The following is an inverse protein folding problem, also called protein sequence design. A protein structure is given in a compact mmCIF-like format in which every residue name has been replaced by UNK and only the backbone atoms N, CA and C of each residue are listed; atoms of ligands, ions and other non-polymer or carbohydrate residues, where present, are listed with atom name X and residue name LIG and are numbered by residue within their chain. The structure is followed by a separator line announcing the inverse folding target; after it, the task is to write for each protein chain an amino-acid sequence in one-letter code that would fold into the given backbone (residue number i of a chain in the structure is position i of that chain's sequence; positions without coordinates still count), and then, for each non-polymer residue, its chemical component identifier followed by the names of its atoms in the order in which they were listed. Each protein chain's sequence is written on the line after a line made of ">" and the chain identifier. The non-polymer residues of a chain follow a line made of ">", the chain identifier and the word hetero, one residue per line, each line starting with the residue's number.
data_IF_840104965601
#
_entry.id   IF_840104965601
#
_cell.length_a   1.000
_cell.length_b   1.000
_cell.length_c   1.000
_cell.angle_alpha   90.00
_cell.angle_beta   90.00
_cell.angle_gamma   90.00
#
_symmetry.space_group_name_H-M   'P 1'
#
loop_
_entity.id
_entity.type
_entity.pdbx_description
1 polymer ?
#
# COMPACT_ATOMS: atom_id res chain seq x y z
N UNK A 1 34.93 -17.06 18.03
CA UNK A 1 33.39 -17.31 17.15
C UNK A 1 32.78 -16.09 18.36
N UNK A 2 32.33 -14.93 17.67
CA UNK A 2 31.35 -14.06 18.11
C UNK A 2 31.77 -13.29 16.31
N UNK A 3 30.53 -12.80 15.83
CA UNK A 3 29.92 -11.91 15.78
C UNK A 3 28.63 -12.05 14.51
N UNK A 4 27.15 -12.33 15.45
CA UNK A 4 26.14 -12.10 14.78
C UNK A 4 26.19 -10.40 14.31
N UNK A 5 26.80 -10.53 12.96
CA UNK A 5 26.95 -9.12 12.15
C UNK A 5 25.23 -9.19 11.46
N UNK A 6 24.61 -8.15 12.54
CA UNK A 6 23.72 -7.12 12.17
C UNK A 6 23.24 -7.19 10.67
N UNK A 7 21.81 -8.04 10.50
CA UNK A 7 21.01 -8.34 9.07
C UNK A 7 19.77 -7.06 9.81
N UNK A 8 20.46 -5.90 10.29
CA UNK A 8 19.61 -4.51 10.42
C UNK A 8 19.65 -3.99 9.40
N UNK A 9 19.05 -3.14 8.62
CA UNK A 9 18.62 -1.97 7.49
C UNK A 9 18.73 -2.54 5.55
N UNK A 10 17.87 -3.15 5.15
CA UNK A 10 17.87 -2.49 3.84
C UNK A 10 16.30 -3.05 3.47
N UNK A 11 15.17 -2.36 3.95
CA UNK A 11 13.60 -2.72 3.64
C UNK A 11 13.11 -1.55 3.27
N UNK A 12 13.90 -0.37 2.47
CA UNK A 12 13.44 0.72 2.57
C UNK A 12 14.07 1.64 0.98
N UNK A 13 14.14 0.50 -0.20
CA UNK A 13 14.22 0.58 -1.82
C UNK A 13 12.99 0.48 -2.54
N UNK A 14 11.78 0.99 -2.17
CA UNK A 14 10.87 1.70 -2.44
C UNK A 14 10.74 3.14 -2.40
N UNK A 15 10.81 4.29 -2.82
CA UNK A 15 10.11 5.59 -2.67
C UNK A 15 8.69 5.48 -2.59
N UNK A 16 7.90 6.30 -2.16
CA UNK A 16 6.19 6.74 -1.54
C UNK A 16 5.55 6.34 -3.28
N UNK A 17 6.20 6.89 -4.77
CA UNK A 17 6.13 6.88 -5.76
C UNK A 17 5.97 6.01 -6.53
N UNK A 18 7.07 5.18 -6.14
CA UNK A 18 7.42 3.32 -6.48
C UNK A 18 6.30 2.45 -5.84
N UNK A 19 5.99 2.80 -4.68
CA UNK A 19 4.86 1.97 -4.14
C UNK A 19 3.62 2.27 -4.85
N UNK A 20 3.04 3.06 -5.18
CA UNK A 20 1.83 3.86 -6.00
C UNK A 20 1.90 3.20 -7.72
N UNK A 21 3.46 2.97 -7.81
CA UNK A 21 3.49 2.29 -9.25
C UNK A 21 3.03 0.69 -8.51
N UNK A 22 2.18 0.00 -9.32
CA UNK A 22 1.63 -1.43 -8.60
C UNK A 22 2.06 -2.65 -9.49
N UNK A 23 2.70 -3.45 -8.39
CA UNK A 23 3.74 -3.88 -8.74
C UNK A 23 3.30 -5.16 -9.07
N UNK A 24 2.28 -5.26 -10.21
CA UNK A 24 1.77 -6.43 -10.65
C UNK A 24 0.54 -5.87 -11.76
N UNK A 25 0.85 -4.51 -12.49
CA UNK A 25 -0.34 -4.47 -13.04
C UNK A 25 -1.21 -5.45 -14.28
N UNK A 26 -0.75 -6.90 -14.32
CA UNK A 26 -1.34 -8.02 -14.63
C UNK A 26 -2.43 -8.41 -13.58
N UNK A 27 -2.37 -8.31 -12.43
CA UNK A 27 -3.02 -8.73 -11.36
C UNK A 27 -4.22 -7.53 -11.40
N UNK A 28 -4.20 -5.92 -11.26
CA UNK A 28 -5.04 -5.05 -11.81
C UNK A 28 -5.75 -5.23 -13.26
N UNK A 29 -5.02 -5.68 -14.10
CA UNK A 29 -5.56 -5.96 -15.52
C UNK A 29 -6.69 -7.22 -15.17
N UNK A 30 -6.34 -8.28 -14.24
CA UNK A 30 -7.02 -9.35 -14.51
C UNK A 30 -7.97 -9.34 -13.41
N UNK A 31 -7.91 -8.62 -12.57
CA UNK A 31 -9.41 -8.09 -11.79
C UNK A 31 -10.57 -6.97 -12.61
N UNK A 32 -10.16 -6.37 -13.73
CA UNK A 32 -10.80 -5.18 -14.59
C UNK A 32 -11.29 -6.18 -15.49
N UNK A 33 -10.90 -7.21 -15.94
CA UNK A 33 -11.33 -8.56 -17.19
C UNK A 33 -12.24 -9.30 -16.41
N UNK A 34 -12.19 -9.77 -14.93
CA UNK A 34 -12.95 -10.82 -14.54
C UNK A 34 -14.42 -10.29 -13.64
N UNK A 35 -13.61 -8.96 -13.27
CA UNK A 35 -15.58 -8.21 -12.45
C UNK A 35 -15.77 -7.45 -13.45
N UNK A 36 -16.68 -7.88 -14.32
CA UNK A 36 -18.06 -7.16 -15.03
C UNK A 36 -19.27 -6.75 -14.95
N UNK A 37 -19.05 -6.04 -13.37
CA UNK A 37 -20.45 -5.81 -13.16
C UNK A 37 -19.98 -4.71 -11.65
N UNK A 38 -20.72 -3.48 -11.38
CA UNK A 38 -20.14 -2.54 -10.51
C UNK A 38 -20.63 -2.92 -9.41
N UNK A 39 -21.49 -4.42 -9.45
CA UNK A 39 -22.26 -4.57 -7.88
C UNK A 39 -21.48 -5.41 -7.15
N UNK A 40 -21.07 -6.54 -8.27
CA UNK A 40 -19.68 -7.08 -7.76
C UNK A 40 -18.65 -6.59 -7.05
N UNK A 41 -17.79 -5.57 -7.90
CA UNK A 41 -17.06 -4.31 -7.78
C UNK A 41 -16.88 -3.72 -6.19
N UNK A 42 -18.36 -2.66 -6.21
CA UNK A 42 -18.36 -2.47 -4.68
C UNK A 42 -19.02 -3.96 -3.61
N UNK A 43 -19.15 -4.78 -3.89
CA UNK A 43 -19.14 -5.73 -2.28
C UNK A 43 -17.87 -5.59 -1.86
N UNK A 44 -16.79 -6.08 -3.06
CA UNK A 44 -15.53 -6.35 -3.12
C UNK A 44 -14.81 -5.18 -2.23
N UNK A 45 -14.86 -4.09 -3.14
CA UNK A 45 -14.74 -2.61 -2.23
C UNK A 45 -15.05 -2.75 -0.48
N UNK A 46 -16.42 -3.03 -0.29
CA UNK A 46 -16.86 -2.83 0.87
C UNK A 46 -16.13 -3.92 1.89
N UNK A 47 -16.11 -5.26 1.33
CA UNK A 47 -15.32 -6.39 2.11
C UNK A 47 -14.13 -5.90 2.67
N UNK A 48 -13.64 -5.61 1.67
CA UNK A 48 -11.82 -4.83 1.59
C UNK A 48 -11.70 -3.98 2.84
N UNK A 49 -12.65 -2.66 2.60
CA UNK A 49 -12.64 -1.66 3.25
C UNK A 49 -13.60 -2.26 5.07
N UNK A 50 -13.93 -2.92 4.89
CA UNK A 50 -14.88 -3.38 6.30
C UNK A 50 -13.18 -3.99 7.22
N UNK A 51 -12.74 -5.16 6.30
CA UNK A 51 -11.43 -6.30 6.74
C UNK A 51 -10.46 -6.16 6.44
N UNK A 52 -9.72 -5.02 6.11
CA UNK A 52 -8.41 -4.55 6.23
C UNK A 52 -7.51 -3.67 6.98
N UNK A 53 -8.71 -3.18 7.87
CA UNK A 53 -8.49 -1.68 8.70
C UNK A 53 -8.15 -0.29 7.61
N UNK A 54 -8.94 -0.02 6.66
CA UNK A 54 -8.63 0.74 5.78
C UNK A 54 -8.20 2.54 6.48
N UNK A 55 -9.24 2.18 8.01
CA UNK A 55 -8.99 3.24 8.57
C UNK A 55 -7.48 3.86 9.03
N UNK A 56 -6.89 2.95 9.81
CA UNK A 56 -5.72 2.78 10.31
C UNK A 56 -4.58 2.88 9.20
N UNK A 57 -4.73 2.62 7.89
CA UNK A 57 -4.10 2.58 7.29
C UNK A 57 -4.02 4.58 6.54
N UNK A 58 -5.32 4.50 6.33
CA UNK A 58 -5.33 6.50 5.82
C UNK A 58 -4.97 6.90 6.99
N UNK A 59 -4.84 7.14 8.49
CA UNK A 59 -4.36 7.38 9.38
C UNK A 59 -2.76 7.74 9.44
N UNK A 60 -2.29 6.30 8.87
CA UNK A 60 -0.98 6.49 8.65
C UNK A 60 -0.16 7.45 7.64
N UNK A 61 -1.21 7.28 6.55
CA UNK A 61 -0.58 8.00 5.58
C UNK A 61 -0.94 9.35 5.72
N UNK A 62 -1.77 9.39 5.87
CA UNK A 62 -2.11 11.53 6.02
C UNK A 62 -1.15 11.76 7.31
N UNK A 63 -0.83 10.88 7.93
CA UNK A 63 0.74 11.38 8.77
C UNK A 63 1.71 11.13 8.31
N UNK A 64 1.95 10.68 8.20
CA UNK A 64 3.51 10.59 6.71
C UNK A 64 3.36 11.92 5.28
N UNK A 65 2.17 11.59 5.49
CA UNK A 65 1.85 13.09 3.92
C UNK A 65 2.07 14.37 4.85
N UNK A 66 1.90 14.58 5.94
CA UNK A 66 2.13 15.69 7.05
C UNK A 66 3.29 15.66 7.35
N UNK A 67 4.54 14.80 7.64
CA UNK A 67 5.59 14.54 7.74
C UNK A 67 6.44 15.47 6.83
N UNK A 68 6.31 14.65 5.70
CA UNK A 68 6.73 15.21 4.53
C UNK A 68 6.91 16.55 4.13
N UNK A 69 5.24 16.75 4.27
CA UNK A 69 5.19 18.73 3.97
C UNK A 69 5.76 19.62 5.15
N UNK A 70 5.95 19.19 6.30
CA UNK A 70 6.77 19.83 7.36
C UNK A 70 7.70 19.79 7.11
N UNK A 71 8.77 18.71 6.23
CA UNK A 71 10.32 18.94 6.09
C UNK A 71 10.25 19.55 4.49
N UNK A 72 9.50 19.97 3.76
CA UNK A 72 9.96 20.96 2.86
C UNK A 72 9.58 22.23 3.21
N UNK A 73 9.42 22.60 4.06
CA UNK A 73 9.28 24.25 4.82
C UNK A 73 10.38 24.52 5.88
#
# INVERSE_FOLDING_TARGET
>A
MSELSDQSVESDSLTPKQRLEPPNSRLINAGIVTIHDMETLRACVAYENANQGRIQILRRLEQQASDIRSQED
#
